data_IF_439664572225
#
_entry.id   IF_439664572225
#
_cell.length_a   1.000
_cell.length_b   1.000
_cell.length_c   1.000
_cell.angle_alpha   90.00
_cell.angle_beta   90.00
_cell.angle_gamma   90.00
#
_symmetry.space_group_name_H-M   'P 1'
#
loop_
_entity.id
_entity.type
_entity.pdbx_description
1 polymer ?
#
# COMPACT_ATOMS: atom_id res chain seq x y z
N UNK A 1 23.20 5.11 -1.89
CA UNK A 1 24.06 4.00 -2.38
C UNK A 1 23.52 3.69 -3.79
N UNK A 2 24.30 3.47 -4.54
CA UNK A 2 24.00 3.86 -5.80
C UNK A 2 23.73 2.23 -6.37
N UNK A 3 22.90 1.21 -6.63
CA UNK A 3 22.79 0.24 -7.37
C UNK A 3 23.06 0.11 -8.73
N UNK A 4 23.39 -0.54 -9.18
CA UNK A 4 23.61 -0.68 -10.64
C UNK A 4 22.77 -0.77 -11.82
N UNK A 5 21.78 -1.25 -10.27
CA UNK A 5 20.46 -2.15 -11.17
C UNK A 5 19.10 -1.07 -11.06
N UNK A 6 19.67 0.47 -10.66
CA UNK A 6 18.55 1.27 -11.30
C UNK A 6 18.98 1.96 -12.51
N UNK A 7 18.07 2.67 -12.98
CA UNK A 7 17.38 3.07 -14.23
C UNK A 7 18.06 4.52 -13.96
N UNK A 8 19.25 4.82 -15.27
CA UNK A 8 19.94 6.10 -15.40
C UNK A 8 18.68 7.13 -15.04
N UNK A 9 19.12 8.75 -14.91
CA UNK A 9 18.37 9.78 -14.60
C UNK A 9 17.52 9.53 -14.02
N UNK A 10 17.83 9.30 -12.25
CA UNK A 10 17.56 9.63 -11.39
C UNK A 10 15.84 9.27 -11.24
N UNK A 11 15.57 8.25 -11.92
CA UNK A 11 13.86 8.08 -12.25
C UNK A 11 13.24 8.11 -10.60
N UNK A 12 11.98 8.63 -10.44
CA UNK A 12 11.09 7.94 -9.66
C UNK A 12 9.67 7.87 -9.81
N UNK A 13 9.16 7.81 -9.07
CA UNK A 13 7.46 6.59 -9.45
C UNK A 13 7.07 6.68 -7.72
N UNK A 14 5.43 7.38 -8.01
CA UNK A 14 4.48 7.35 -7.29
C UNK A 14 3.84 6.02 -7.51
N UNK A 15 3.72 5.65 -6.25
CA UNK A 15 2.80 4.39 -6.04
C UNK A 15 1.53 4.42 -4.87
N UNK A 16 0.16 3.43 -5.49
CA UNK A 16 -0.65 3.42 -4.28
C UNK A 16 -0.14 2.36 -3.46
N UNK A 17 -0.22 1.83 -2.98
CA UNK A 17 -0.59 0.43 -1.52
C UNK A 17 -1.61 0.04 -1.84
N UNK A 18 -1.49 -1.17 -2.47
CA UNK A 18 -3.23 -1.46 -2.88
C UNK A 18 -3.08 -3.17 -1.87
N UNK A 19 -2.28 -3.22 -1.29
CA UNK A 19 -2.53 -4.84 -0.85
C UNK A 19 -1.48 -5.02 0.49
N UNK A 20 -1.56 -5.79 1.17
CA UNK A 20 -0.36 -6.07 2.09
C UNK A 20 0.38 -7.06 2.06
N UNK A 21 1.90 -7.33 1.81
CA UNK A 21 2.35 -8.35 2.14
C UNK A 21 2.39 -8.77 3.18
N UNK A 22 1.90 -10.33 3.71
CA UNK A 22 1.83 -10.84 4.72
C UNK A 22 3.55 -11.29 4.89
N UNK A 23 3.55 -11.75 6.46
CA UNK A 23 5.12 -12.30 6.67
C UNK A 23 4.95 -14.02 6.10
N UNK A 24 6.14 -14.13 5.90
CA UNK A 24 5.77 -16.06 5.74
C UNK A 24 7.62 -15.92 6.50
N UNK A 25 7.25 -16.93 7.78
CA UNK A 25 8.22 -17.19 8.55
C UNK A 25 8.92 -18.43 8.67
N UNK A 26 7.43 -19.28 7.61
CA UNK A 26 8.44 -20.38 7.34
C UNK A 26 10.09 -20.08 6.25
N UNK A 27 10.37 -19.13 5.74
CA UNK A 27 11.13 -18.61 4.94
C UNK A 27 12.33 -17.43 4.96
N UNK A 28 13.46 -18.34 4.63
CA UNK A 28 14.40 -16.92 5.72
C UNK A 28 13.87 -15.66 4.80
N UNK A 29 14.29 -14.08 5.62
CA UNK A 29 13.80 -13.44 4.89
C UNK A 29 14.60 -12.71 3.19
N UNK A 30 15.94 -13.29 3.33
CA UNK A 30 16.65 -13.33 2.35
C UNK A 30 16.45 -14.34 0.74
N UNK A 31 15.77 -15.14 1.46
CA UNK A 31 15.23 -16.69 0.57
C UNK A 31 13.60 -17.01 0.29
N UNK A 32 13.17 -15.72 -0.08
CA UNK A 32 11.39 -16.45 -0.22
C UNK A 32 10.50 -15.92 1.38
N UNK A 33 11.11 -15.35 2.01
CA UNK A 33 10.64 -14.44 3.12
C UNK A 33 10.57 -13.13 2.79
N UNK A 34 10.41 -12.44 1.68
CA UNK A 34 10.83 -11.09 1.59
C UNK A 34 10.14 -10.25 2.20
N UNK A 35 8.61 -10.84 2.87
CA UNK A 35 7.96 -9.43 3.47
C UNK A 35 7.98 -9.60 5.16
N UNK A 36 9.02 -10.50 5.60
CA UNK A 36 9.32 -10.59 6.90
C UNK A 36 9.91 -9.24 7.26
N UNK A 37 9.68 -9.24 8.85
CA UNK A 37 10.62 -7.72 9.27
C UNK A 37 12.20 -8.73 9.72
N UNK A 38 13.10 -7.47 9.42
CA UNK A 38 12.67 -6.12 9.92
C UNK A 38 12.46 -5.44 8.90
N UNK A 39 12.55 -5.93 7.40
CA UNK A 39 12.72 -5.21 6.17
C UNK A 39 11.45 -4.27 5.99
N UNK A 40 11.67 -2.78 6.27
CA UNK A 40 11.02 -2.09 5.64
C UNK A 40 10.86 -1.81 4.31
N UNK A 41 9.67 -2.42 3.59
CA UNK A 41 9.88 -2.64 1.89
C UNK A 41 8.49 -3.05 1.32
N UNK A 42 8.61 -2.52 0.13
CA UNK A 42 7.13 -2.41 -0.90
C UNK A 42 7.41 -3.70 -1.70
N UNK A 43 6.32 -4.58 -1.57
CA UNK A 43 6.07 -4.94 -3.13
C UNK A 43 5.06 -4.49 -3.98
N UNK A 44 6.40 -3.91 -4.76
CA UNK A 44 5.99 -3.80 -6.15
C UNK A 44 5.13 -4.00 -7.16
N UNK A 45 3.82 -3.85 -7.99
CA UNK A 45 3.99 -4.32 -9.38
C UNK A 45 5.23 -4.06 -10.60
N UNK A 46 5.27 -5.21 -11.25
CA UNK A 46 6.48 -4.75 -12.14
C UNK A 46 6.42 -3.35 -12.74
N UNK A 47 5.39 -2.99 -13.59
CA UNK A 47 5.18 -1.62 -14.35
C UNK A 47 5.66 -0.57 -13.25
N UNK A 48 5.45 -0.71 -12.33
CA UNK A 48 5.55 0.27 -11.00
C UNK A 48 7.47 0.35 -10.86
N UNK A 49 8.14 -1.23 -10.77
CA UNK A 49 9.15 -1.12 -10.71
C UNK A 49 10.31 -1.17 -11.71
N UNK A 50 9.78 -1.40 -12.91
CA UNK A 50 10.51 -0.87 -14.20
C UNK A 50 10.74 0.29 -14.61
N UNK A 51 10.06 1.14 -13.63
CA UNK A 51 10.13 2.73 -14.21
C UNK A 51 11.60 3.20 -13.10
N UNK A 52 11.99 2.10 -12.19
CA UNK A 52 13.26 2.49 -11.15
C UNK A 52 14.23 2.22 -11.27
N UNK A 53 13.75 0.33 -11.93
CA UNK A 53 15.32 0.08 -11.98
C UNK A 53 14.27 -1.35 -12.55
N UNK A 54 15.49 -2.44 -13.34
CA UNK A 54 15.46 -3.29 -14.55
C UNK A 54 14.54 -4.35 -13.26
N UNK A 55 13.48 -4.93 -13.64
CA UNK A 55 12.85 -6.03 -12.74
C UNK A 55 13.63 -7.25 -12.51
N UNK A 56 14.67 -7.95 -13.41
CA UNK A 56 15.22 -9.12 -12.59
C UNK A 56 16.01 -9.10 -11.92
N UNK A 57 16.28 -7.46 -11.62
CA UNK A 57 17.57 -7.06 -10.53
C UNK A 57 16.65 -7.89 -9.11
N UNK A 58 15.44 -7.80 -8.98
CA UNK A 58 14.44 -8.75 -7.55
C UNK A 58 14.49 -7.10 -6.85
N UNK A 59 15.21 -6.95 -6.09
CA UNK A 59 15.61 -6.40 -5.07
C UNK A 59 16.88 -4.55 -5.11
N UNK A 60 15.97 -3.85 -4.73
CA UNK A 60 16.66 -2.10 -5.10
C UNK A 60 16.51 -1.58 -3.99
N UNK A 61 18.14 -0.91 -3.19
CA UNK A 61 17.16 -0.22 -2.22
C UNK A 61 17.23 1.20 -2.77
N UNK A 62 15.90 1.40 -2.21
CA UNK A 62 14.99 2.66 -2.30
C UNK A 62 15.20 3.43 -0.72
N UNK A 63 14.67 5.31 -1.39
CA UNK A 63 14.52 6.23 -0.52
C UNK A 63 13.02 6.42 -0.63
N UNK A 64 11.63 6.72 0.08
CA UNK A 64 10.74 7.03 -0.02
C UNK A 64 10.39 7.73 0.72
N UNK A 65 8.88 8.89 0.17
CA UNK A 65 7.88 9.64 1.41
C UNK A 65 6.79 9.36 0.55
N UNK A 66 5.77 9.89 1.91
CA UNK A 66 4.22 9.96 1.36
C UNK A 66 3.96 10.84 0.92
N UNK A 67 3.37 10.80 -0.20
CA UNK A 67 2.74 12.41 -1.40
C UNK A 67 1.23 12.00 -0.84
N UNK A 68 0.79 13.60 -1.36
CA UNK A 68 -0.60 13.09 -1.14
C UNK A 68 -1.40 12.34 -2.22
N UNK A 69 -2.17 11.53 -1.98
CA UNK A 69 -3.26 11.11 -2.85
C UNK A 69 -3.95 12.04 -3.68
N UNK A 70 -4.20 12.04 -5.15
CA UNK A 70 -4.74 12.51 -6.05
C UNK A 70 -6.20 11.93 -6.40
N UNK A 71 -7.42 12.30 -5.61
CA UNK A 71 -8.36 11.63 -5.90
C UNK A 71 -8.97 11.96 -7.43
N UNK A 72 -9.58 10.88 -8.06
CA UNK A 72 -10.18 11.03 -9.20
C UNK A 72 -11.91 11.09 -9.35
N UNK A 73 -12.79 12.08 -8.95
CA UNK A 73 -14.00 11.71 -8.77
C UNK A 73 -14.73 11.69 -7.38
N UNK A 74 -15.44 10.47 -6.87
CA UNK A 74 -15.68 10.75 -5.58
C UNK A 74 -15.22 9.34 -4.58
N UNK A 75 -15.41 9.03 -3.21
CA UNK A 75 -14.65 8.57 -2.64
C UNK A 75 -15.85 7.43 -2.93
N UNK A 76 -15.51 6.30 -2.78
CA UNK A 76 -16.76 4.48 -3.08
C UNK A 76 -16.99 4.38 -1.81
N UNK A 77 -17.87 3.60 -1.43
CA UNK A 77 -18.02 2.63 -0.08
C UNK A 77 -18.53 1.10 -0.71
N UNK A 78 -18.18 -0.20 -1.18
CA UNK A 78 -18.52 -0.58 -1.03
C UNK A 78 -18.41 -1.69 -0.04
N UNK A 79 -19.79 -2.39 0.43
CA UNK A 79 -20.49 -2.93 1.19
C UNK A 79 -20.98 -3.92 1.05
N UNK A 80 -20.28 -5.96 1.35
CA UNK A 80 -20.60 -6.81 0.96
C UNK A 80 -20.23 -8.03 2.52
N UNK A 81 -21.43 -8.86 2.06
CA UNK A 81 -21.36 -9.87 3.35
C UNK A 81 -22.81 -10.36 3.07
N UNK A 82 -23.56 -10.51 4.43
CA UNK A 82 -24.42 -11.49 4.51
C UNK A 82 -25.32 -10.67 5.76
N UNK A 83 -26.53 -11.03 6.31
CA UNK A 83 -27.32 -10.74 7.62
C UNK A 83 -26.60 -10.49 8.88
N UNK A 84 -25.38 -11.31 8.89
CA UNK A 84 -24.60 -11.51 10.35
C UNK A 84 -23.29 -10.64 10.27
N UNK A 85 -22.91 -10.22 8.60
CA UNK A 85 -21.84 -9.91 8.44
C UNK A 85 -21.75 -9.33 7.62
N UNK A 86 -21.01 -7.43 7.79
CA UNK A 86 -20.49 -6.71 6.56
C UNK A 86 -19.34 -6.09 6.75
N UNK A 87 -18.83 -5.98 5.15
CA UNK A 87 -17.51 -5.89 5.38
C UNK A 87 -17.35 -4.61 4.54
N UNK A 88 -16.71 -3.49 4.73
CA UNK A 88 -16.97 -2.38 4.21
C UNK A 88 -15.68 -1.89 3.43
N UNK A 89 -15.38 -1.85 2.27
CA UNK A 89 -14.29 -1.65 1.67
C UNK A 89 -14.30 -0.05 1.27
N UNK A 90 -13.73 1.02 1.58
CA UNK A 90 -13.63 2.48 0.93
C UNK A 90 -12.54 2.82 0.09
N UNK A 91 -12.69 3.60 -1.21
CA UNK A 91 -11.83 3.15 -2.15
C UNK A 91 -11.94 4.76 -2.32
N UNK A 92 -10.60 4.94 -3.56
CA UNK A 92 -10.69 6.44 -3.76
C UNK A 92 -10.35 7.71 -3.02
N UNK A 93 -9.51 7.53 -1.81
CA UNK A 93 -9.41 8.66 -0.76
C UNK A 93 -8.34 9.55 -1.67
N UNK A 94 -8.85 10.66 -1.02
CA UNK A 94 -7.81 11.81 -1.53
C UNK A 94 -6.72 12.05 -0.34
N UNK A 95 -6.16 12.96 -0.52
CA UNK A 95 -5.22 13.67 0.37
C UNK A 95 -4.31 12.41 1.45
N UNK A 96 -4.38 12.08 2.71
CA UNK A 96 -3.23 11.56 2.88
C UNK A 96 -3.05 9.79 2.13
N UNK A 97 -4.49 9.46 2.13
CA UNK A 97 -4.80 7.84 1.59
C UNK A 97 -5.24 7.05 2.54
N UNK A 98 -5.20 7.44 3.83
CA UNK A 98 -5.57 6.19 4.96
C UNK A 98 -6.68 7.29 5.85
N UNK A 99 -7.25 6.52 6.44
CA UNK A 99 -8.41 5.87 7.45
C UNK A 99 -7.99 6.14 8.50
N UNK A 100 -8.45 7.27 9.52
CA UNK A 100 -8.34 6.60 10.86
C UNK A 100 -9.69 5.68 11.74
N UNK A 101 -10.40 6.14 11.52
CA UNK A 101 -12.24 5.61 11.81
C UNK A 101 -13.20 5.42 10.60
N UNK A 102 -13.80 4.51 11.11
CA UNK A 102 -15.17 4.11 10.23
C UNK A 102 -16.66 4.24 11.31
N UNK A 103 -17.66 5.02 10.45
CA UNK A 103 -18.53 4.94 11.70
C UNK A 103 -19.75 4.57 10.93
N UNK A 104 -21.06 3.59 11.38
CA UNK A 104 -22.35 3.01 10.68
C UNK A 104 -23.18 3.89 11.60
N UNK A 105 -24.00 4.21 10.84
CA UNK A 105 -25.55 4.94 11.07
C UNK A 105 -26.52 3.76 10.98
N UNK A 106 -26.91 2.59 12.17
CA UNK A 106 -28.17 1.64 11.46
C UNK A 106 -29.57 2.89 11.84
N UNK A 107 -30.42 2.38 11.00
CA UNK A 107 -31.56 3.49 11.28
C UNK A 107 -32.08 3.75 12.78
N UNK A 108 -32.16 2.61 13.57
CA UNK A 108 -32.43 2.63 14.85
C UNK A 108 -31.57 3.62 15.78
N UNK A 109 -29.82 3.28 15.43
CA UNK A 109 -28.74 3.53 16.62
C UNK A 109 -27.45 3.88 16.05
N UNK A 110 -26.84 4.80 16.07
CA UNK A 110 -25.65 4.86 16.07
C UNK A 110 -24.43 4.34 16.61
N UNK A 111 -23.59 2.64 15.93
CA UNK A 111 -22.80 2.48 16.39
C UNK A 111 -21.44 2.41 16.09
N UNK A 112 -20.94 2.95 16.61
CA UNK A 112 -19.23 2.43 16.34
C UNK A 112 -18.84 1.26 16.22
N UNK A 113 -18.39 0.82 14.91
CA UNK A 113 -17.66 -0.36 14.46
C UNK A 113 -16.20 0.29 15.01
N UNK A 114 -16.39 -0.71 16.08
CA UNK A 114 -14.49 -0.48 16.19
C UNK A 114 -14.11 -2.43 15.95
N UNK A 115 -13.38 -2.75 15.06
CA UNK A 115 -13.26 -3.91 14.48
C UNK A 115 -14.01 -4.35 13.09
N UNK A 116 -12.27 -4.78 12.29
CA UNK A 116 -11.86 -5.66 11.33
C UNK A 116 -11.48 -5.32 10.02
N UNK A 117 -9.96 -4.89 9.43
CA UNK A 117 -9.63 -4.79 8.81
C UNK A 117 -9.87 -3.65 7.65
N UNK A 118 -9.84 -2.27 8.68
CA UNK A 118 -9.57 -1.19 7.82
C UNK A 118 -8.56 -0.72 6.82
N UNK A 119 -8.82 -1.57 5.50
CA UNK A 119 -7.11 -1.38 4.40
C UNK A 119 -7.72 -0.33 3.55
N UNK A 120 -6.56 0.70 4.18
CA UNK A 120 -6.46 2.02 3.98
C UNK A 120 -4.71 2.27 2.93
N UNK A 121 -4.88 3.05 1.68
CA UNK A 121 -4.12 2.83 0.65
C UNK A 121 -3.44 4.38 0.49
N UNK A 122 -2.29 4.18 1.28
CA UNK A 122 -1.80 5.40 0.95
C UNK A 122 -0.73 5.30 -0.34
N UNK A 123 -0.72 6.89 -0.52
CA UNK A 123 0.60 6.98 -1.77
C UNK A 123 1.94 7.40 -1.02
N UNK A 124 2.81 6.94 -2.21
CA UNK A 124 4.27 7.29 -1.72
C UNK A 124 5.21 7.52 -2.85
N UNK A 125 5.84 7.97 -2.79
CA UNK A 125 7.09 8.72 -4.02
C UNK A 125 8.09 7.86 -3.39
N UNK A 126 8.88 6.97 -4.60
CA UNK A 126 10.10 6.61 -4.03
C UNK A 126 11.26 7.96 -4.89
N UNK A 127 12.53 7.69 -3.82
CA UNK A 127 13.37 8.34 -4.46
C UNK A 127 14.69 7.93 -4.57
N UNK A 128 16.03 7.86 -5.15
CA UNK A 128 16.77 7.32 -5.00
C UNK A 128 17.28 7.87 -3.42
N UNK A 129 18.21 7.07 -2.74
CA UNK A 129 19.14 7.45 -1.72
C UNK A 129 19.77 8.00 -2.29
N UNK A 130 20.51 9.16 -1.38
CA UNK A 130 21.79 10.11 -1.61
C UNK A 130 23.13 9.47 -1.36
#
# INVERSE_FOLDING_TARGET
MDSPACNAGYPSTVVTATNFCPANWRHPTDNGGWCNPSRQHFDMSRPAFDKIAFWRAGIVPIAYRRVPCLKQGNMQFTIEGNPWWHLVFVTNLGGQGDLGQVYLRGSITKRRITGSWVQSFFGGQFQRPH
#
